data_IF_943370760570
#
_entry.id   IF_943370760570
#
_cell.length_a   1.000
_cell.length_b   1.000
_cell.length_c   1.000
_cell.angle_alpha   90.00
_cell.angle_beta   90.00
_cell.angle_gamma   90.00
#
_symmetry.space_group_name_H-M   'P 1'
#
loop_
_entity.id
_entity.type
_entity.pdbx_description
1 polymer ?
#
# COMPACT_ATOMS: atom_id res chain seq x y z
N UNK A 1 -55.62 75.21 -18.83
CA UNK A 1 -55.66 75.13 -17.52
C UNK A 1 -55.51 73.30 -17.88
N UNK A 2 -54.34 72.94 -17.58
CA UNK A 2 -53.38 71.67 -17.72
C UNK A 2 -53.00 70.49 -16.59
N UNK A 3 -53.93 69.39 -17.11
CA UNK A 3 -53.99 68.80 -15.96
C UNK A 3 -52.95 67.94 -15.28
N UNK A 4 -52.11 67.68 -14.47
CA UNK A 4 -51.12 66.84 -14.30
C UNK A 4 -51.63 65.52 -13.75
N UNK A 5 -51.00 64.13 -14.39
CA UNK A 5 -51.18 63.15 -14.24
C UNK A 5 -50.13 62.67 -13.58
N UNK A 6 -49.86 62.12 -12.04
CA UNK A 6 -48.38 61.78 -11.69
C UNK A 6 -48.83 60.58 -12.13
N UNK A 7 -47.60 59.42 -12.57
CA UNK A 7 -47.45 58.07 -12.35
C UNK A 7 -46.30 57.63 -11.74
N UNK A 8 -46.35 57.11 -10.49
CA UNK A 8 -45.59 56.44 -9.83
C UNK A 8 -45.24 55.08 -10.42
N UNK A 9 -44.19 54.93 -10.81
CA UNK A 9 -43.54 53.42 -10.73
C UNK A 9 -43.06 52.56 -9.46
N UNK A 10 -43.49 51.66 -9.42
CA UNK A 10 -43.41 50.87 -7.96
C UNK A 10 -42.19 49.75 -8.69
N UNK A 11 -40.60 50.00 -8.87
CA UNK A 11 -39.75 49.25 -9.09
C UNK A 11 -39.99 47.86 -7.74
N UNK A 12 -40.46 46.94 -8.45
CA UNK A 12 -39.97 45.83 -7.87
C UNK A 12 -38.91 45.01 -8.16
N UNK A 13 -37.92 45.13 -7.14
CA UNK A 13 -36.64 44.48 -7.11
C UNK A 13 -37.01 42.99 -6.88
N UNK A 14 -36.76 41.87 -7.81
CA UNK A 14 -36.63 40.26 -7.90
C UNK A 14 -35.54 40.01 -6.93
N UNK A 15 -34.93 39.87 -5.92
CA UNK A 15 -34.08 39.17 -5.73
C UNK A 15 -33.90 37.64 -5.71
N UNK A 16 -33.31 37.18 -7.24
CA UNK A 16 -33.19 35.75 -7.19
C UNK A 16 -31.73 35.46 -6.34
N UNK A 17 -32.65 34.98 -5.10
CA UNK A 17 -31.77 33.63 -3.96
C UNK A 17 -31.33 32.68 -5.28
N UNK A 18 -29.72 32.90 -5.09
CA UNK A 18 -29.06 31.34 -5.46
C UNK A 18 -29.20 30.71 -4.77
N UNK A 19 -30.03 29.25 -4.86
CA UNK A 19 -29.94 28.49 -4.38
C UNK A 19 -28.40 27.57 -4.22
N UNK A 20 -28.42 27.50 -2.63
CA UNK A 20 -26.83 27.35 -3.02
C UNK A 20 -26.58 25.45 -3.08
N UNK A 21 -25.79 25.30 -3.99
CA UNK A 21 -25.25 23.85 -4.49
C UNK A 21 -25.03 22.78 -2.98
N UNK A 22 -26.36 22.55 -2.19
CA UNK A 22 -26.02 21.64 -1.36
C UNK A 22 -25.52 20.32 -1.65
N UNK A 23 -24.71 19.66 -1.11
CA UNK A 23 -23.60 18.15 -1.03
C UNK A 23 -25.21 17.35 -0.76
N UNK A 24 -25.46 16.61 -1.40
CA UNK A 24 -26.49 15.56 -0.91
C UNK A 24 -26.02 14.60 -0.94
N UNK A 25 -25.99 13.54 -0.54
CA UNK A 25 -25.73 11.92 -1.00
C UNK A 25 -25.61 11.43 -1.99
N UNK A 26 -26.00 11.64 -2.91
CA UNK A 26 -26.51 11.28 -3.95
C UNK A 26 -25.10 12.43 -4.84
N UNK A 27 -25.17 13.41 -4.66
CA UNK A 27 -24.04 14.43 -5.52
C UNK A 27 -22.61 13.87 -4.98
N UNK A 28 -22.75 13.37 -3.17
CA UNK A 28 -21.60 12.75 -2.99
C UNK A 28 -20.48 11.43 -3.30
N UNK A 29 -21.84 10.86 -4.12
CA UNK A 29 -21.36 10.01 -4.88
C UNK A 29 -21.07 9.39 -6.33
N UNK A 30 -21.79 10.79 -6.75
CA UNK A 30 -20.70 11.36 -7.87
C UNK A 30 -19.35 12.60 -8.39
N UNK A 31 -19.00 12.05 -7.06
CA UNK A 31 -17.63 12.88 -6.89
C UNK A 31 -15.95 11.74 -7.71
N UNK A 32 -15.72 12.37 -7.86
CA UNK A 32 -14.48 11.36 -8.54
C UNK A 32 -13.97 11.02 -7.60
N UNK A 33 -13.56 9.68 -7.33
CA UNK A 33 -12.10 9.11 -6.82
C UNK A 33 -10.85 9.08 -7.24
N UNK A 34 -10.00 10.40 -6.80
CA UNK A 34 -8.72 10.53 -7.14
C UNK A 34 -7.46 9.22 -6.98
N UNK A 35 -6.99 8.69 -7.52
CA UNK A 35 -5.65 7.81 -7.01
C UNK A 35 -4.49 7.92 -7.68
N UNK A 36 -3.41 8.36 -7.30
CA UNK A 36 -2.00 8.17 -7.72
C UNK A 36 -2.03 7.17 -8.40
N UNK A 37 -1.38 6.59 -9.92
CA UNK A 37 -0.74 5.37 -9.80
C UNK A 37 0.50 5.82 -9.99
N UNK A 38 1.03 6.75 -10.44
CA UNK A 38 2.91 7.18 -10.43
C UNK A 38 3.17 8.43 -11.18
N UNK A 39 4.62 8.26 -11.25
CA UNK A 39 5.53 9.54 -12.09
C UNK A 39 6.06 8.81 -13.11
N UNK A 40 5.62 9.23 -14.26
CA UNK A 40 6.42 8.72 -15.59
C UNK A 40 7.90 8.13 -15.38
N UNK A 41 8.24 7.98 -16.12
CA UNK A 41 10.06 7.06 -16.58
C UNK A 41 10.55 7.92 -16.41
N UNK A 42 10.31 9.27 -16.93
CA UNK A 42 10.92 10.49 -17.66
C UNK A 42 11.26 11.43 -16.76
N UNK A 43 10.16 10.91 -15.49
CA UNK A 43 9.81 12.36 -13.98
C UNK A 43 9.17 13.25 -14.32
N UNK A 44 8.66 13.44 -15.53
CA UNK A 44 8.25 15.03 -15.64
C UNK A 44 6.40 15.29 -15.84
N UNK A 45 5.93 14.12 -15.79
CA UNK A 45 4.32 13.95 -15.45
C UNK A 45 3.58 12.35 -14.21
N UNK A 46 2.66 13.20 -13.61
CA UNK A 46 1.97 12.79 -12.80
C UNK A 46 0.89 11.83 -13.33
N UNK A 47 0.85 10.42 -13.48
CA UNK A 47 0.08 9.56 -14.13
C UNK A 47 -1.46 9.37 -12.31
N UNK A 48 -2.48 9.52 -13.04
CA UNK A 48 -3.37 9.26 -11.95
C UNK A 48 -4.67 8.65 -12.33
N UNK A 49 -5.64 8.04 -11.64
CA UNK A 49 -7.09 7.63 -11.84
C UNK A 49 -8.25 8.43 -11.36
N UNK A 50 -9.35 8.50 -12.17
CA UNK A 50 -10.36 8.78 -11.55
C UNK A 50 -11.72 8.45 -11.59
N UNK A 51 -11.91 7.43 -10.60
CA UNK A 51 -13.20 6.55 -10.25
C UNK A 51 -13.78 7.07 -10.08
N UNK A 52 -15.00 6.77 -10.91
CA UNK A 52 -16.71 7.28 -11.05
C UNK A 52 -17.56 6.15 -10.59
N UNK A 53 -18.38 5.84 -9.19
CA UNK A 53 -19.30 5.46 -8.98
C UNK A 53 -20.16 5.46 -10.05
N UNK A 54 -20.69 4.31 -10.37
CA UNK A 54 -22.62 3.95 -11.32
C UNK A 54 -23.24 3.02 -10.02
N UNK A 55 -24.24 3.52 -9.40
CA UNK A 55 -25.23 3.16 -9.06
C UNK A 55 -25.60 1.62 -9.18
N UNK A 56 -26.43 1.93 -10.57
CA UNK A 56 -27.03 1.16 -11.78
C UNK A 56 -26.39 -0.25 -11.91
N UNK A 57 -25.18 -0.13 -12.47
CA UNK A 57 -24.18 -0.90 -12.35
C UNK A 57 -23.45 -1.61 -11.28
N UNK A 58 -23.97 -0.94 -10.36
CA UNK A 58 -22.93 -1.20 -8.42
C UNK A 58 -21.72 -1.40 -9.13
N UNK A 59 -21.51 -0.34 -9.81
CA UNK A 59 -19.09 -0.68 -10.34
C UNK A 59 -18.97 1.04 -10.41
N UNK A 60 -17.49 0.17 -10.07
CA UNK A 60 -16.54 1.92 -10.75
C UNK A 60 -15.72 1.78 -11.63
N UNK A 61 -16.18 2.63 -12.88
CA UNK A 61 -15.53 2.93 -13.89
C UNK A 61 -15.05 3.58 -13.44
N UNK A 62 -13.69 3.94 -14.83
CA UNK A 62 -11.98 4.38 -14.00
C UNK A 62 -11.40 4.99 -15.61
N UNK A 63 -11.41 6.64 -15.13
CA UNK A 63 -10.40 6.84 -16.18
C UNK A 63 -9.04 7.39 -15.84
N UNK A 64 -8.34 7.23 -17.14
CA UNK A 64 -6.67 7.56 -16.42
C UNK A 64 -6.40 8.73 -16.84
N UNK A 65 -5.48 9.27 -16.43
CA UNK A 65 -5.06 11.01 -17.38
C UNK A 65 -3.37 10.90 -16.70
N UNK A 66 -2.77 11.84 -17.39
CA UNK A 66 -1.50 12.55 -17.18
C UNK A 66 -1.61 14.21 -17.34
N UNK A 67 -0.52 14.58 -15.73
CA UNK A 67 -0.76 15.85 -16.19
C UNK A 67 0.60 16.15 -15.49
N UNK A 68 1.59 17.48 -15.98
CA UNK A 68 3.06 17.23 -15.72
C UNK A 68 2.42 18.20 -14.70
N UNK A 69 3.87 17.61 -14.22
CA UNK A 69 4.35 17.79 -12.76
C UNK A 69 4.40 19.83 -12.81
N UNK A 70 5.34 20.23 -13.64
CA UNK A 70 5.31 21.72 -13.85
C UNK A 70 3.93 22.56 -14.12
N UNK A 71 2.82 21.99 -13.74
CA UNK A 71 1.86 22.67 -14.30
C UNK A 71 1.26 22.49 -15.54
N UNK A 72 -0.14 22.29 -15.57
CA UNK A 72 -0.57 22.21 -17.29
C UNK A 72 -2.11 21.82 -17.29
N UNK A 73 -2.67 21.01 -18.14
CA UNK A 73 -3.96 20.41 -18.27
C UNK A 73 -3.92 19.16 -18.36
N UNK A 74 -4.60 18.47 -17.45
CA UNK A 74 -4.30 17.07 -17.87
C UNK A 74 -4.75 16.39 -18.99
N UNK A 75 -4.71 15.11 -19.87
CA UNK A 75 -4.76 14.66 -20.81
C UNK A 75 -5.14 13.23 -20.32
N UNK A 76 -6.16 12.45 -21.45
CA UNK A 76 -6.85 11.00 -20.76
C UNK A 76 -5.65 10.01 -21.73
N UNK A 77 -5.51 9.51 -21.17
CA UNK A 77 -4.40 7.97 -21.21
C UNK A 77 -5.30 6.96 -21.33
N UNK A 78 -5.09 5.92 -21.79
CA UNK A 78 -5.67 4.59 -22.83
C UNK A 78 -4.92 3.61 -22.36
N UNK A 79 -3.48 3.64 -22.50
CA UNK A 79 -2.50 2.96 -21.42
C UNK A 79 -1.45 3.24 -20.99
N UNK A 80 -1.75 3.33 -19.72
CA UNK A 80 -0.56 4.23 -18.63
C UNK A 80 0.20 3.04 -18.69
N UNK A 81 0.47 1.63 -19.02
CA UNK A 81 1.70 0.80 -18.90
C UNK A 81 2.76 1.51 -18.93
N UNK A 82 3.33 1.53 -20.40
CA UNK A 82 4.70 1.99 -20.58
C UNK A 82 5.29 2.86 -20.30
N UNK A 83 4.41 4.21 -19.66
CA UNK A 83 4.71 5.18 -19.22
C UNK A 83 5.58 4.89 -17.43
N UNK A 84 4.80 3.97 -17.06
CA UNK A 84 5.30 3.64 -15.20
C UNK A 84 6.45 2.93 -15.35
N UNK A 85 6.90 2.88 -13.98
CA UNK A 85 8.03 1.93 -13.41
C UNK A 85 7.63 0.76 -12.89
N UNK A 86 7.57 -0.74 -13.46
CA UNK A 86 7.19 -1.37 -12.83
C UNK A 86 8.17 -1.94 -11.80
N UNK A 87 7.23 -1.80 -10.57
CA UNK A 87 8.08 -2.30 -9.35
C UNK A 87 8.21 -3.81 -9.16
N UNK A 88 7.70 -4.38 -9.93
CA UNK A 88 7.70 -5.91 -9.55
C UNK A 88 8.78 -6.38 -10.54
N UNK A 89 9.22 -5.75 -12.11
CA UNK A 89 10.16 -6.14 -12.51
C UNK A 89 11.55 -5.93 -11.73
N UNK A 90 12.35 -6.64 -11.85
CA UNK A 90 13.52 -7.11 -11.27
C UNK A 90 14.31 -5.38 -11.69
N UNK A 91 15.38 -5.18 -11.12
CA UNK A 91 15.82 -3.84 -11.56
C UNK A 91 16.93 -3.95 -13.03
N UNK A 92 17.50 -5.14 -13.48
CA UNK A 92 17.97 -5.51 -14.60
C UNK A 92 17.06 -6.08 -15.38
N UNK A 93 15.76 -6.30 -15.56
CA UNK A 93 14.55 -6.27 -16.14
C UNK A 93 14.49 -8.10 -16.39
N UNK A 94 14.85 -8.56 -15.82
CA UNK A 94 15.41 -10.22 -16.25
C UNK A 94 14.17 -10.73 -15.67
N UNK A 95 13.30 -10.41 -14.94
CA UNK A 95 12.46 -11.13 -13.84
C UNK A 95 11.52 -10.91 -13.02
N UNK A 96 10.03 -11.32 -13.19
CA UNK A 96 8.90 -10.75 -12.66
C UNK A 96 8.83 -10.95 -11.39
N UNK A 97 8.14 -10.26 -10.38
CA UNK A 97 7.19 -10.50 -8.98
C UNK A 97 5.80 -10.60 -9.45
N UNK A 98 5.61 -11.89 -8.43
CA UNK A 98 3.99 -11.65 -8.22
C UNK A 98 4.03 -12.30 -7.18
N UNK A 99 2.17 -12.72 -6.98
CA UNK A 99 1.67 -13.24 -5.64
C UNK A 99 0.38 -14.16 -6.20
N UNK A 100 0.41 -14.87 -5.90
CA UNK A 100 -0.86 -16.76 -5.91
C UNK A 100 -1.15 -17.13 -5.20
N UNK A 101 -2.19 -17.65 -4.93
CA UNK A 101 -2.91 -18.36 -3.76
C UNK A 101 -2.97 -19.69 -4.21
N UNK A 102 -2.19 -20.41 -2.76
CA UNK A 102 -1.23 -21.97 -3.24
C UNK A 102 -2.10 -22.77 -1.97
N UNK A 103 -2.78 -23.95 -2.49
CA UNK A 103 -2.95 -24.32 -1.05
C UNK A 103 -2.18 -25.37 -1.14
N UNK A 104 -1.83 -25.38 0.84
CA UNK A 104 -0.91 -25.86 1.34
C UNK A 104 -1.63 -26.91 2.44
N UNK A 105 -3.10 -26.57 3.37
CA UNK A 105 -3.23 -27.34 4.09
C UNK A 105 -4.25 -27.98 3.56
N UNK A 106 -4.49 -29.36 4.52
CA UNK A 106 -6.52 -29.76 4.10
C UNK A 106 -7.41 -29.65 5.02
N UNK A 107 -8.14 -28.43 4.38
CA UNK A 107 -9.17 -27.95 5.27
C UNK A 107 -10.67 -28.77 4.85
N UNK A 108 -10.94 -28.91 3.33
CA UNK A 108 -12.08 -29.28 2.92
C UNK A 108 -12.61 -30.45 2.81
N UNK A 109 -13.38 -31.38 3.13
CA UNK A 109 -13.54 -32.81 3.18
C UNK A 109 -12.96 -33.70 1.80
N UNK A 110 -12.70 -32.93 0.70
CA UNK A 110 -12.57 -33.50 -0.48
C UNK A 110 -11.22 -33.95 -0.46
N UNK A 111 -10.45 -32.89 0.67
CA UNK A 111 -8.44 -33.12 0.67
C UNK A 111 -8.19 -33.95 1.63
N UNK A 112 -9.38 -34.77 1.71
CA UNK A 112 -8.73 -35.71 2.70
C UNK A 112 -9.76 -37.50 2.35
N UNK A 113 -10.62 -37.11 0.94
CA UNK A 113 -11.73 -37.98 0.57
C UNK A 113 -11.76 -37.30 -0.98
N UNK A 114 -11.41 -37.42 -1.95
CA UNK A 114 -11.49 -36.99 -3.07
C UNK A 114 -12.79 -37.57 -3.90
N UNK A 115 -12.86 -38.61 -3.03
CA UNK A 115 -14.19 -39.41 -4.37
C UNK A 115 -15.65 -38.92 -3.52
N UNK A 116 -15.50 -38.26 -2.24
CA UNK A 116 -16.63 -37.29 -1.76
C UNK A 116 -16.68 -35.76 -2.48
N UNK A 117 -17.18 -35.81 -3.83
CA UNK A 117 -17.41 -34.71 -4.72
C UNK A 117 -18.53 -33.75 -3.86
N UNK A 118 -19.40 -34.20 -3.06
CA UNK A 118 -20.21 -33.37 -2.41
C UNK A 118 -20.03 -33.44 -0.70
N UNK A 119 -19.27 -33.39 -0.82
CA UNK A 119 -19.02 -33.17 0.84
C UNK A 119 -18.69 -31.60 1.14
N UNK A 120 -19.24 -31.13 1.69
CA UNK A 120 -19.03 -29.77 2.42
C UNK A 120 -18.28 -28.97 3.63
N UNK A 121 -17.71 -30.61 3.89
CA UNK A 121 -17.28 -30.23 5.96
C UNK A 121 -15.74 -29.67 5.73
N UNK A 122 -15.80 -28.84 6.65
CA UNK A 122 -14.47 -28.28 6.92
C UNK A 122 -13.90 -28.56 7.97
N UNK A 123 -12.65 -29.31 8.38
CA UNK A 123 -11.58 -29.52 9.06
C UNK A 123 -10.91 -28.74 10.17
N UNK A 124 -11.25 -28.12 10.72
CA UNK A 124 -9.95 -27.17 11.42
C UNK A 124 -9.66 -27.82 13.05
N UNK A 125 -8.39 -27.87 13.14
CA UNK A 125 -7.79 -28.11 14.34
C UNK A 125 -6.76 -26.99 15.41
N UNK A 126 -7.12 -25.99 14.82
CA UNK A 126 -6.76 -24.69 15.66
C UNK A 126 -6.89 -23.26 14.92
N UNK A 127 -7.01 -22.25 16.06
CA UNK A 127 -7.40 -20.66 15.33
C UNK A 127 -7.10 -20.31 14.46
N UNK A 128 -7.46 -19.26 14.17
CA UNK A 128 -7.34 -18.59 12.55
C UNK A 128 -8.33 -19.28 11.28
N UNK A 129 -9.63 -20.70 12.32
CA UNK A 129 -9.98 -20.92 10.93
C UNK A 129 -10.97 -20.18 10.05
N UNK A 130 -11.11 -18.90 10.30
CA UNK A 130 -12.47 -17.62 10.07
C UNK A 130 -11.46 -16.00 10.03
N UNK A 131 -11.92 -15.45 8.68
CA UNK A 131 -11.45 -13.74 9.11
C UNK A 131 -12.55 -13.35 8.69
N UNK A 132 -13.58 -12.67 9.22
CA UNK A 132 -14.52 -12.35 9.68
C UNK A 132 -15.80 -12.79 8.64
N UNK A 133 -15.92 -12.68 7.30
CA UNK A 133 -17.10 -13.74 6.26
C UNK A 133 -16.42 -14.60 5.73
N UNK A 134 -15.02 -14.67 6.00
CA UNK A 134 -14.28 -15.70 4.69
C UNK A 134 -13.81 -16.76 5.38
N UNK A 135 -14.25 -18.52 5.36
CA UNK A 135 -13.29 -19.35 5.93
C UNK A 135 -12.03 -19.34 5.22
N UNK A 136 -10.78 -20.02 6.37
CA UNK A 136 -9.72 -20.11 6.04
C UNK A 136 -10.05 -21.81 5.15
N UNK A 137 -9.24 -21.75 4.30
CA UNK A 137 -9.52 -22.86 2.99
C UNK A 137 -8.43 -23.94 2.70
N UNK A 138 -7.21 -23.48 3.99
CA UNK A 138 -6.02 -23.99 3.61
C UNK A 138 -5.39 -23.39 2.32
N UNK A 139 -5.46 -21.73 1.98
CA UNK A 139 -4.97 -21.62 1.17
C UNK A 139 -4.16 -20.37 1.54
N UNK A 140 -2.73 -20.15 0.80
CA UNK A 140 -1.93 -18.79 1.13
C UNK A 140 -1.57 -18.46 -0.05
N UNK A 141 -1.54 -16.98 0.62
CA UNK A 141 -0.66 -16.08 -0.51
C UNK A 141 0.71 -16.45 -0.85
N UNK A 142 1.42 -16.96 -1.54
CA UNK A 142 2.73 -17.19 -1.47
C UNK A 142 3.31 -16.06 -2.86
N UNK A 143 4.64 -15.58 -2.76
CA UNK A 143 5.63 -14.98 -3.44
C UNK A 143 6.11 -15.60 -4.74
N UNK A 144 6.01 -15.77 -6.14
CA UNK A 144 6.76 -16.30 -6.86
C UNK A 144 7.42 -15.19 -7.68
N UNK A 145 8.47 -15.38 -8.38
CA UNK A 145 9.27 -14.91 -9.08
C UNK A 145 9.23 -15.89 -10.37
N UNK A 146 9.26 -15.38 -11.77
CA UNK A 146 9.68 -15.80 -13.05
C UNK A 146 10.66 -15.01 -13.94
N UNK A 147 11.34 -15.38 -14.81
CA UNK A 147 11.87 -14.80 -16.16
C UNK A 147 10.95 -14.03 -16.40
N UNK A 148 10.78 -13.25 -17.39
CA UNK A 148 9.88 -12.63 -18.27
C UNK A 148 9.34 -13.48 -19.05
N UNK A 149 10.51 -13.99 -20.47
CA UNK A 149 9.66 -14.79 -20.99
C UNK A 149 8.96 -16.11 -20.89
N UNK A 150 9.11 -16.59 -19.67
CA UNK A 150 8.71 -17.84 -18.80
C UNK A 150 6.83 -17.73 -18.34
N UNK A 151 6.69 -19.06 -18.95
CA UNK A 151 5.12 -19.11 -18.91
C UNK A 151 5.17 -19.47 -17.16
N UNK A 152 5.84 -20.62 -16.19
CA UNK A 152 5.84 -20.92 -14.82
C UNK A 152 6.71 -19.63 -14.19
N UNK A 153 6.28 -19.94 -12.76
CA UNK A 153 7.30 -19.25 -11.96
C UNK A 153 7.81 -19.93 -10.68
N UNK A 154 8.79 -19.58 -9.86
CA UNK A 154 8.98 -20.28 -8.63
C UNK A 154 8.37 -19.57 -7.44
N UNK A 155 7.89 -20.63 -6.75
CA UNK A 155 7.72 -20.13 -5.21
C UNK A 155 8.62 -19.90 -4.41
N UNK A 156 8.59 -18.85 -3.88
CA UNK A 156 9.76 -18.81 -2.73
C UNK A 156 9.51 -18.92 -1.12
N UNK A 157 7.96 -19.37 -1.04
CA UNK A 157 7.25 -19.68 0.31
C UNK A 157 7.04 -21.25 -0.05
N UNK A 158 7.09 -22.25 -0.60
CA UNK A 158 6.94 -23.66 -1.16
C UNK A 158 6.98 -24.57 0.52
N UNK A 159 6.17 -24.88 0.54
CA UNK A 159 5.67 -25.74 1.53
C UNK A 159 5.00 -24.94 2.97
N UNK A 160 5.27 -23.63 2.66
CA UNK A 160 5.05 -22.90 4.08
C UNK A 160 3.52 -22.01 4.32
N UNK A 161 2.63 -22.73 5.33
CA UNK A 161 1.13 -22.07 5.58
C UNK A 161 1.11 -20.51 5.74
N UNK A 162 2.01 -19.67 5.02
CA UNK A 162 1.97 -18.80 5.38
C UNK A 162 2.00 -17.31 4.48
N UNK A 163 0.70 -16.16 4.84
CA UNK A 163 0.61 -15.47 3.42
C UNK A 163 1.69 -14.16 3.45
N UNK A 164 1.82 -14.00 2.02
CA UNK A 164 2.65 -12.63 1.63
C UNK A 164 2.34 -12.68 0.06
N UNK A 165 1.43 -11.45 0.08
CA UNK A 165 1.06 -10.59 1.05
C UNK A 165 0.28 -10.85 1.89
N UNK A 166 0.05 -10.14 3.18
CA UNK A 166 -0.15 -10.62 4.03
C UNK A 166 -2.02 -10.51 4.29
N UNK A 167 -2.76 -11.27 4.98
CA UNK A 167 -4.24 -11.06 5.18
C UNK A 167 -4.68 -10.33 6.24
N UNK A 168 -5.71 -9.68 6.64
CA UNK A 168 -6.69 -8.83 5.49
C UNK A 168 -5.98 -8.32 4.87
N UNK A 169 -5.04 -6.96 5.54
CA UNK A 169 -4.56 -5.92 5.12
C UNK A 169 -3.46 -5.84 4.23
N UNK A 170 -2.40 -6.61 4.29
CA UNK A 170 -1.27 -6.94 3.09
C UNK A 170 -0.99 -6.26 1.72
N UNK A 171 -0.82 -5.88 0.76
CA UNK A 171 -0.69 -5.95 -0.46
C UNK A 171 0.47 -6.10 -1.41
N UNK A 172 0.72 -5.54 -2.60
CA UNK A 172 2.04 -4.72 -2.83
C UNK A 172 3.39 -4.63 -2.75
N UNK A 173 3.14 -3.84 -1.56
CA UNK A 173 4.17 -3.19 -0.53
C UNK A 173 5.10 -4.19 0.41
N UNK A 174 4.14 -5.36 0.38
CA UNK A 174 4.53 -6.66 0.98
C UNK A 174 6.24 -7.44 0.77
N UNK A 175 6.00 -7.29 -0.66
CA UNK A 175 7.23 -7.87 -0.83
C UNK A 175 8.29 -7.02 -2.23
N UNK A 176 9.33 -6.98 -2.36
CA UNK A 176 10.03 -5.89 -3.44
C UNK A 176 11.72 -6.87 -3.70
N UNK A 177 11.79 -6.59 -4.92
CA UNK A 177 13.39 -6.34 -5.27
C UNK A 177 14.47 -6.15 -4.65
N UNK A 178 15.34 -6.95 -3.94
CA UNK A 178 16.77 -5.80 -3.74
C UNK A 178 17.18 -4.97 -5.19
N UNK A 179 18.37 -4.04 -5.05
CA UNK A 179 18.92 -3.13 -5.95
C UNK A 179 19.60 -4.04 -7.02
N UNK A 180 20.30 -5.01 -5.94
CA UNK A 180 21.22 -5.80 -7.48
C UNK A 180 20.76 -6.79 -8.22
N UNK A 181 19.11 -7.24 -7.95
CA UNK A 181 18.13 -8.45 -9.08
C UNK A 181 18.23 -9.69 -7.79
N UNK A 182 19.56 -9.42 -6.92
CA UNK A 182 19.75 -11.24 -6.44
C UNK A 182 18.90 -11.67 -5.85
N UNK A 183 17.95 -11.09 -4.84
CA UNK A 183 17.13 -10.92 -3.58
C UNK A 183 15.72 -10.66 -3.71
N UNK A 184 14.78 -11.25 -2.91
CA UNK A 184 13.47 -10.60 -2.94
C UNK A 184 13.38 -10.82 -1.28
N UNK A 185 12.77 -9.68 -0.71
CA UNK A 185 12.37 -9.08 0.22
C UNK A 185 11.16 -9.05 0.40
N UNK A 186 10.17 -10.23 1.65
CA UNK A 186 8.95 -10.42 1.72
C UNK A 186 8.38 -10.08 3.12
N UNK A 187 7.40 -9.39 3.21
CA UNK A 187 6.67 -9.61 4.58
C UNK A 187 5.87 -10.74 4.86
N UNK A 188 6.29 -11.57 6.16
CA UNK A 188 5.34 -12.87 6.73
C UNK A 188 5.18 -12.78 7.56
N UNK A 189 4.04 -13.17 8.29
CA UNK A 189 3.57 -13.42 9.58
C UNK A 189 4.01 -15.21 9.93
N UNK A 190 4.98 -15.38 10.20
CA UNK A 190 5.67 -16.61 10.11
C UNK A 190 5.04 -17.72 11.92
N UNK A 191 3.92 -17.92 12.18
CA UNK A 191 3.26 -18.31 13.26
C UNK A 191 2.03 -18.75 12.62
N UNK A 192 1.36 -19.67 13.73
CA UNK A 192 0.59 -20.64 13.10
C UNK A 192 -0.38 -21.06 14.33
N UNK A 193 -1.97 -21.06 14.05
CA UNK A 193 -2.60 -21.59 15.05
C UNK A 193 -2.92 -20.31 16.37
N UNK A 194 -2.96 -20.35 17.40
CA UNK A 194 -3.06 -19.77 18.39
C UNK A 194 -2.07 -18.74 18.72
N UNK A 195 -0.85 -19.27 18.31
CA UNK A 195 0.29 -17.96 18.11
C UNK A 195 0.04 -16.65 16.81
N UNK A 196 -0.86 -17.51 15.93
CA UNK A 196 -1.17 -16.42 14.87
C UNK A 196 -1.99 -15.63 14.78
N UNK A 197 -3.01 -16.16 15.76
CA UNK A 197 -4.47 -14.95 16.31
C UNK A 197 -3.70 -14.16 17.35
N UNK A 198 -3.16 -14.60 18.50
CA UNK A 198 -2.63 -13.65 19.90
C UNK A 198 -1.90 -12.42 19.29
N UNK A 199 -0.41 -12.86 18.51
CA UNK A 199 0.72 -11.89 17.87
C UNK A 199 0.54 -11.37 17.13
N UNK A 200 1.45 -10.15 17.02
CA UNK A 200 1.64 -8.84 15.79
C UNK A 200 2.78 -9.27 15.00
N UNK A 201 3.38 -10.11 15.14
CA UNK A 201 4.46 -10.04 14.98
C UNK A 201 4.87 -10.75 13.19
N UNK A 202 5.57 -9.49 12.26
CA UNK A 202 5.63 -9.80 11.07
C UNK A 202 6.69 -9.65 10.92
N UNK A 203 7.79 -10.21 9.75
CA UNK A 203 9.34 -10.08 9.68
C UNK A 203 9.30 -9.82 8.13
N UNK A 204 10.72 -9.12 8.04
CA UNK A 204 10.74 -9.06 6.52
C UNK A 204 11.97 -10.22 6.69
N UNK A 205 11.28 -10.98 5.69
CA UNK A 205 12.27 -12.51 5.14
C UNK A 205 13.33 -11.93 3.91
N UNK A 206 14.50 -12.16 3.43
CA UNK A 206 15.53 -12.39 2.60
C UNK A 206 15.25 -13.84 1.75
N UNK A 207 15.01 -13.58 0.64
CA UNK A 207 15.31 -15.23 -0.38
C UNK A 207 16.29 -14.68 -1.57
N UNK A 208 17.17 -15.17 -1.38
CA UNK A 208 18.63 -15.53 -2.83
C UNK A 208 18.27 -16.62 -3.27
N UNK A 209 17.98 -15.57 -4.55
CA UNK A 209 18.01 -16.24 -6.44
C UNK A 209 18.74 -18.23 -6.42
N UNK A 210 20.60 -17.28 -5.89
CA UNK A 210 21.16 -18.23 -6.54
C UNK A 210 21.47 -19.56 -5.61
N UNK A 211 21.34 -19.17 -4.19
CA UNK A 211 21.34 -20.47 -3.01
C UNK A 211 19.95 -21.04 -3.11
N UNK A 212 18.31 -20.11 -3.35
CA UNK A 212 17.01 -20.56 -2.90
C UNK A 212 17.21 -20.82 -1.60
N UNK A 213 17.34 -19.98 -0.54
CA UNK A 213 17.67 -19.99 0.39
C UNK A 213 16.95 -18.53 1.19
N UNK A 214 16.07 -18.64 2.52
CA UNK A 214 15.54 -17.53 3.28
C UNK A 214 16.29 -17.30 4.07
N UNK A 215 16.55 -16.49 4.52
CA UNK A 215 16.85 -15.87 6.04
C UNK A 215 16.11 -14.34 6.70
N UNK A 216 16.03 -14.56 7.69
CA UNK A 216 14.56 -13.27 8.64
C UNK A 216 15.59 -12.59 8.86
N UNK A 217 15.61 -11.05 8.17
CA UNK A 217 16.53 -10.12 8.14
C UNK A 217 16.19 -9.09 10.04
N UNK A 218 14.79 -9.60 10.23
CA UNK A 218 13.92 -8.19 11.26
C UNK A 218 13.56 -9.23 12.33
N UNK A 219 14.03 -10.34 12.67
CA UNK A 219 13.64 -11.17 14.18
C UNK A 219 13.42 -10.85 15.48
N UNK A 220 14.37 -9.80 15.74
CA UNK A 220 14.68 -9.14 16.74
C UNK A 220 13.36 -8.26 17.50
N UNK A 221 12.45 -8.43 16.56
CA UNK A 221 11.18 -7.20 16.77
C UNK A 221 10.09 -7.82 16.56
N UNK A 222 9.61 -8.03 18.68
CA UNK A 222 8.09 -8.94 18.23
C UNK A 222 7.10 -8.33 17.78
N UNK A 223 7.14 -6.89 16.66
CA UNK A 223 5.82 -6.08 16.61
C UNK A 223 5.72 -6.48 15.41
N UNK A 224 5.13 -5.67 14.50
CA UNK A 224 5.06 -5.81 12.78
C UNK A 224 6.15 -5.15 12.20
N UNK A 225 7.24 -5.51 11.50
CA UNK A 225 7.69 -4.78 10.61
C UNK A 225 7.43 -5.01 9.16
N UNK A 226 7.01 -4.31 8.38
CA UNK A 226 5.90 -3.94 7.13
C UNK A 226 6.83 -3.21 6.40
N UNK A 227 6.13 -3.29 4.89
CA UNK A 227 6.66 -2.22 4.15
C UNK A 227 8.09 -1.76 3.69
N UNK A 228 8.69 -2.87 3.28
CA UNK A 228 10.23 -2.76 2.74
C UNK A 228 10.49 -2.14 1.61
N UNK A 229 11.58 -1.46 1.93
CA UNK A 229 12.13 -0.16 0.41
C UNK A 229 13.91 -0.33 1.09
N UNK A 230 14.30 -0.01 -0.17
CA UNK A 230 15.85 0.59 -0.19
C UNK A 230 15.74 1.92 -0.41
N UNK A 231 16.73 2.47 0.04
CA UNK A 231 16.97 4.02 -0.45
C UNK A 231 18.37 3.53 -1.61
N UNK A 232 17.91 4.86 -2.19
CA UNK A 232 19.42 5.27 -3.33
C UNK A 232 20.55 4.58 -3.17
N UNK A 233 20.97 4.76 -1.89
CA UNK A 233 22.34 3.90 -1.10
C UNK A 233 22.35 2.61 -0.99
N UNK A 234 21.05 1.46 -1.21
CA UNK A 234 21.01 0.51 -0.79
C UNK A 234 20.67 0.15 0.72
N UNK A 235 20.69 1.13 1.85
CA UNK A 235 19.82 0.79 2.83
C UNK A 235 18.57 -0.14 3.39
N UNK A 236 18.53 -1.28 3.76
CA UNK A 236 17.62 -1.85 4.04
C UNK A 236 16.23 -0.50 4.94
N UNK A 237 15.38 -0.25 4.35
CA UNK A 237 14.14 0.42 5.32
C UNK A 237 12.82 0.12 5.40
N UNK A 238 12.20 0.16 6.69
CA UNK A 238 10.97 -0.28 6.97
C UNK A 238 10.39 0.26 7.80
N UNK A 239 8.73 0.17 8.06
CA UNK A 239 7.77 0.49 8.86
C UNK A 239 7.84 -0.48 10.04
N UNK A 240 7.92 -0.10 11.60
CA UNK A 240 7.94 -0.83 12.43
C UNK A 240 7.57 -0.30 13.64
N UNK A 241 6.74 -1.20 14.09
CA UNK A 241 5.61 -1.72 15.22
C UNK A 241 6.60 -2.30 16.43
N UNK A 242 6.77 -1.70 17.65
CA UNK A 242 7.69 -2.56 18.40
C UNK A 242 6.80 -3.64 19.22
N UNK A 243 5.41 -3.28 19.53
CA UNK A 243 5.03 -4.10 20.46
C UNK A 243 4.28 -5.01 19.99
N UNK A 244 4.42 -6.75 20.50
CA UNK A 244 3.48 -7.87 20.12
C UNK A 244 2.11 -7.35 20.54
N UNK A 245 0.80 -7.99 20.06
CA UNK A 245 -0.44 -8.08 20.54
C UNK A 245 -0.63 -6.48 20.22
N UNK A 246 -0.39 -5.49 19.96
CA UNK A 246 -0.63 -4.38 19.98
C UNK A 246 -1.49 -3.56 18.37
N UNK A 247 -1.92 -4.34 17.96
CA UNK A 247 -2.94 -3.55 16.54
C UNK A 247 -2.29 -2.74 16.04
N UNK A 248 -2.34 -1.38 17.05
CA UNK A 248 -2.46 0.36 17.26
C UNK A 248 -1.54 0.66 17.69
N UNK A 249 0.23 -0.02 17.69
CA UNK A 249 0.67 0.51 18.01
C UNK A 249 1.26 1.45 16.57
N UNK A 250 2.68 2.36 17.23
CA UNK A 250 3.24 3.45 16.46
C UNK A 250 3.82 2.53 15.38
N UNK A 251 3.78 3.23 13.90
CA UNK A 251 4.82 2.66 13.19
C UNK A 251 5.78 3.75 13.27
N UNK A 252 7.16 3.56 12.99
CA UNK A 252 8.01 3.93 13.04
C UNK A 252 8.67 3.95 11.71
N UNK A 253 9.85 4.53 11.04
CA UNK A 253 10.63 4.28 9.98
C UNK A 253 11.89 3.75 10.79
N UNK A 254 11.92 2.75 10.59
CA UNK A 254 13.58 2.35 10.81
C UNK A 254 14.52 1.97 9.39
N UNK A 255 15.99 2.77 9.37
CA UNK A 255 16.58 2.27 8.64
C UNK A 255 17.80 1.91 8.90
N UNK A 256 18.40 0.51 8.01
CA UNK A 256 19.81 -0.32 8.55
C UNK A 256 20.62 -0.13 7.88
N UNK A 257 21.33 1.59 8.65
CA UNK A 257 22.75 1.19 7.42
C UNK A 257 23.57 0.94 8.28
N UNK A 258 24.82 0.29 7.51
CA UNK A 258 26.05 -0.29 8.13
C UNK A 258 25.77 -1.43 9.02
N UNK A 259 24.68 -2.31 9.12
CA UNK A 259 24.38 -3.25 10.04
C UNK A 259 23.86 -2.88 11.15
N UNK A 260 23.51 -1.58 11.58
CA UNK A 260 23.27 -0.58 12.45
C UNK A 260 21.63 -0.08 12.28
N UNK A 261 20.31 -0.17 12.83
CA UNK A 261 18.99 -0.12 12.62
C UNK A 261 19.19 1.35 13.57
N UNK A 262 18.41 2.57 12.79
CA UNK A 262 18.36 3.75 12.95
C UNK A 262 16.91 4.16 12.72
N UNK A 263 16.33 4.58 13.95
CA UNK A 263 14.65 4.92 14.07
C UNK A 263 14.65 6.16 13.93
N UNK A 264 14.10 7.22 12.61
CA UNK A 264 14.19 8.05 12.18
C UNK A 264 13.12 8.99 13.12
N UNK A 265 12.08 8.03 13.59
CA UNK A 265 10.79 8.68 14.05
C UNK A 265 10.66 8.20 15.22
N UNK A 266 11.47 7.76 15.83
CA UNK A 266 11.10 7.07 17.37
C UNK A 266 10.67 7.93 18.49
N UNK A 267 11.55 9.41 18.35
CA UNK A 267 10.78 10.30 19.43
C UNK A 267 9.87 11.80 18.76
N UNK A 268 9.35 11.24 18.10
CA UNK A 268 7.94 11.65 17.45
C UNK A 268 7.18 11.22 17.42
N UNK A 269 5.24 11.99 18.08
CA UNK A 269 4.43 11.31 18.65
C UNK A 269 3.80 10.70 17.73
N UNK A 270 3.61 11.05 16.27
CA UNK A 270 2.38 10.35 15.14
C UNK A 270 2.91 9.18 15.11
N UNK A 271 1.79 8.39 14.27
CA UNK A 271 2.41 7.11 13.77
C UNK A 271 2.62 7.61 11.99
N UNK A 272 3.20 6.82 11.23
CA UNK A 272 3.51 6.95 10.17
C UNK A 272 2.94 6.28 9.16
N UNK A 273 2.09 6.76 8.01
CA UNK A 273 1.00 5.58 7.20
C UNK A 273 2.30 5.09 6.20
N UNK A 274 2.91 5.80 5.82
CA UNK A 274 4.01 5.11 4.20
C UNK A 274 5.17 6.23 3.95
N UNK A 275 6.42 6.54 3.61
CA UNK A 275 6.94 6.78 3.40
C UNK A 275 7.97 6.37 2.17
N UNK A 276 8.76 7.62 1.00
CA UNK A 276 9.39 7.33 0.23
C UNK A 276 10.78 8.04 0.31
N UNK A 277 11.87 7.38 -0.70
CA UNK A 277 13.19 8.22 -0.31
C UNK A 277 13.33 9.42 -0.87
N UNK A 278 13.90 9.97 -0.57
CA UNK A 278 14.24 11.39 -1.75
C UNK A 278 15.40 10.59 -2.88
N UNK A 279 15.30 10.86 -3.93
CA UNK A 279 16.61 10.44 -5.28
C UNK A 279 17.81 10.54 -4.16
N UNK A 280 18.32 11.64 -3.75
CA UNK A 280 19.61 11.69 -3.34
C UNK A 280 19.98 11.26 -2.09
N UNK A 281 18.99 10.73 -1.46
CA UNK A 281 19.28 9.30 -0.01
C UNK A 281 19.36 10.44 1.10
N UNK A 282 19.44 11.55 1.20
CA UNK A 282 19.68 12.44 2.29
C UNK A 282 18.28 12.65 3.11
N UNK A 283 16.99 12.51 2.30
CA UNK A 283 15.81 12.14 3.22
C UNK A 283 15.00 11.48 3.06
N UNK A 284 14.24 11.30 3.75
CA UNK A 284 12.63 10.43 3.47
C UNK A 284 11.35 11.49 3.31
N UNK A 285 10.70 10.93 2.58
CA UNK A 285 9.02 11.85 2.71
C UNK A 285 8.07 10.65 2.80
N UNK A 286 7.31 10.71 4.21
CA UNK A 286 6.33 10.14 4.92
C UNK A 286 5.11 11.03 4.79
N UNK A 287 4.02 10.29 5.27
CA UNK A 287 2.55 10.78 5.22
C UNK A 287 2.39 10.20 6.96
N UNK A 288 1.58 11.10 7.57
CA UNK A 288 0.56 11.02 8.59
C UNK A 288 -0.51 11.84 9.09
N UNK A 289 -1.30 11.21 9.75
CA UNK A 289 -2.42 12.19 10.44
C UNK A 289 -1.85 13.15 11.35
N UNK A 290 -2.39 14.01 11.20
CA UNK A 290 -2.11 14.60 12.37
C UNK A 290 -3.42 16.31 12.26
N UNK A 291 -3.56 16.54 13.54
CA UNK A 291 -5.39 17.37 13.70
C UNK A 291 -5.87 16.79 12.77
N UNK A 292 -6.62 15.82 12.83
CA UNK A 292 -7.80 14.80 11.92
C UNK A 292 -7.63 15.22 10.01
N UNK A 293 -6.35 15.48 9.82
CA UNK A 293 -5.75 15.76 8.24
C UNK A 293 -4.68 14.73 8.21
N UNK A 294 -4.39 14.12 6.66
CA UNK A 294 -3.64 13.04 6.33
C UNK A 294 -2.08 14.71 6.09
N UNK A 295 -1.03 14.64 6.52
CA UNK A 295 -0.13 15.49 6.02
C UNK A 295 1.30 15.14 5.08
N UNK A 296 1.56 15.56 4.32
CA UNK A 296 3.12 15.12 3.89
C UNK A 296 4.02 15.68 5.24
N UNK A 297 5.42 14.94 5.47
CA UNK A 297 6.45 15.43 6.26
C UNK A 297 8.08 14.97 4.98
N UNK A 298 9.38 15.55 5.86
CA UNK A 298 10.27 14.96 5.74
C UNK A 298 11.02 14.98 6.99
N UNK A 299 11.59 13.93 6.97
CA UNK A 299 12.97 13.57 7.74
C UNK A 299 13.69 13.62 7.10
N UNK A 300 15.55 13.96 7.72
CA UNK A 300 16.51 14.02 7.41
C UNK A 300 17.24 12.66 7.55
N UNK A 301 18.24 12.28 6.58
CA UNK A 301 18.18 10.72 7.28
C UNK A 301 20.23 11.07 7.63
N UNK A 302 20.52 11.18 8.62
CA UNK A 302 22.04 11.74 9.02
C UNK A 302 22.80 10.64 8.75
N UNK A 303 22.57 9.35 8.71
CA UNK A 303 23.37 7.79 8.66
C UNK A 303 23.78 8.23 10.08
N UNK A 304 25.41 7.56 10.01
CA UNK A 304 25.61 7.23 11.47
C UNK A 304 26.71 8.67 11.92
N UNK A 305 26.45 9.87 11.76
CA UNK A 305 26.65 10.97 12.56
C UNK A 305 26.38 11.58 13.56
N UNK A 306 27.19 12.54 14.05
CA UNK A 306 26.23 13.34 15.15
C UNK A 306 25.14 14.27 15.60
N UNK A 307 24.60 14.19 13.77
CA UNK A 307 23.27 15.20 13.36
C UNK A 307 22.13 14.52 13.78
N UNK A 308 21.41 15.27 15.02
CA UNK A 308 20.41 14.79 15.10
C UNK A 308 19.13 15.02 13.76
N UNK A 309 18.37 13.44 14.11
CA UNK A 309 17.07 13.53 13.13
C UNK A 309 16.03 14.72 13.71
N UNK A 310 15.71 15.01 12.46
CA UNK A 310 14.89 16.36 12.13
C UNK A 310 13.82 16.36 11.34
N UNK A 311 12.24 16.30 11.88
CA UNK A 311 11.29 15.93 11.42
C UNK A 311 10.11 17.34 10.86
N UNK A 312 9.84 17.70 9.92
CA UNK A 312 9.54 18.93 9.37
C UNK A 312 8.18 18.65 8.50
N UNK A 313 7.03 19.25 9.01
CA UNK A 313 6.00 19.12 8.36
C UNK A 313 5.83 19.87 7.32
N UNK A 314 5.37 19.47 5.79
CA UNK A 314 5.38 20.38 4.81
C UNK A 314 4.22 20.49 4.18
N UNK A 315 3.14 20.00 4.22
CA UNK A 315 1.89 20.43 4.10
C UNK A 315 0.94 20.85 5.21
N UNK A 316 0.04 21.61 4.96
CA UNK A 316 -1.15 21.68 6.25
C UNK A 316 -2.28 21.80 5.40
N UNK A 317 -3.51 20.83 5.95
CA UNK A 317 -4.54 21.11 5.16
C UNK A 317 -5.73 21.61 6.27
#
# INVERSE_FOLDING_TARGET
>A
MKKIICISFLVFSTFTLLAQNVMTPEKLWELGRVSAIGISKDGNNLIYRVGTPSVSENEITSVTYSIPLSGGNAVKLENPKPLLQDKNLSPNGQYLLYNEEVKINKVQGQDYYPEMENANVQIYDALDYRHWDSYNEGKFNHVFYKEVAAENGIDIMKDEPHNTPQKPFGGASDYIWSPDSKKILYVSKKKTGTAYANSTNTDIYEYDLASQKTRNLTEGNPGYDTYPAFSPGGDLTWLQMKRDGYESDKNDIIVRHKNTNINLTGNWDNTVNSFKWHPDGKKIYFTAATNGTVQLFEANFPGLTKVAVTINQVTRG
#
